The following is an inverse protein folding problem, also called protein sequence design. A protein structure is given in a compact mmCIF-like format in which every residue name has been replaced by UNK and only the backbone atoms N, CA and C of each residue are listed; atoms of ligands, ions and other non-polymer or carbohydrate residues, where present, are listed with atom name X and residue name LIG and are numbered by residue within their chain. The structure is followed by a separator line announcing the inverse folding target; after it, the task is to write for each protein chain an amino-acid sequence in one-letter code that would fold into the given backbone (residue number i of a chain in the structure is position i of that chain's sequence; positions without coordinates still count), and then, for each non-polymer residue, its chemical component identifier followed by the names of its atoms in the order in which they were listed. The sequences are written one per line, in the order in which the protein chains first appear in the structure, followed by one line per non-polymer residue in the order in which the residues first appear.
data_IF_346899503412
#
_entry.id   IF_346899503412
#
_cell.length_a   1.000
_cell.length_b   1.000
_cell.length_c   1.000
_cell.angle_alpha   90.00
_cell.angle_beta   90.00
_cell.angle_gamma   90.00
#
_symmetry.space_group_name_H-M   'P 1'
#
loop_
_entity.id
_entity.type
_entity.pdbx_description
1 polymer ?
#
# COMPACT_ATOMS: atom_id res chain seq x y z
N UNK A 1 -9.00 26.24 5.55
CA UNK A 1 -9.16 27.01 7.12
C UNK A 1 -8.53 25.63 7.78
N UNK A 2 -7.22 25.60 8.36
CA UNK A 2 -6.69 24.71 9.15
C UNK A 2 -7.30 24.72 10.69
N UNK A 3 -8.36 23.84 11.31
CA UNK A 3 -8.79 23.65 12.35
C UNK A 3 -7.84 23.85 13.67
N UNK A 4 -7.80 24.40 14.85
CA UNK A 4 -6.94 24.55 15.69
C UNK A 4 -7.23 23.29 16.76
N UNK A 5 -6.55 22.48 16.24
CA UNK A 5 -6.79 21.01 16.59
C UNK A 5 -5.35 20.24 17.37
N UNK A 6 -6.02 19.98 18.64
CA UNK A 6 -4.75 19.56 19.44
C UNK A 6 -4.27 18.41 18.64
N UNK A 7 -2.96 18.28 18.64
CA UNK A 7 -2.18 16.86 17.98
C UNK A 7 -2.85 15.83 18.16
N UNK A 8 -2.84 15.79 19.80
CA UNK A 8 -3.37 14.86 20.29
C UNK A 8 -5.43 14.05 19.77
N UNK A 9 -6.05 15.25 19.80
CA UNK A 9 -7.43 14.75 19.17
C UNK A 9 -7.27 14.38 17.58
N UNK A 10 -6.00 14.98 16.92
CA UNK A 10 -6.25 14.47 15.59
C UNK A 10 -5.30 12.93 15.36
N UNK A 11 -4.53 12.82 16.55
CA UNK A 11 -4.05 11.48 16.31
C UNK A 11 -4.74 10.59 16.98
N UNK A 12 -5.70 10.63 17.63
CA UNK A 12 -7.11 9.56 17.99
C UNK A 12 -8.10 9.47 16.52
N UNK A 13 -8.58 10.61 16.39
CA UNK A 13 -9.14 10.58 14.69
C UNK A 13 -8.83 10.13 14.23
N UNK A 14 -7.18 10.64 13.77
CA UNK A 14 -6.70 9.53 12.08
C UNK A 14 -6.49 7.96 12.30
N UNK A 15 -6.47 7.54 13.84
CA UNK A 15 -6.53 6.16 14.56
C UNK A 15 -7.92 5.40 14.27
N UNK A 16 -8.60 6.28 14.49
CA UNK A 16 -10.33 5.91 14.72
C UNK A 16 -11.21 5.95 13.56
N UNK A 17 -11.37 7.17 13.59
CA UNK A 17 -12.68 8.33 12.49
C UNK A 17 -12.12 7.88 11.28
N UNK A 18 -10.54 7.64 11.16
CA UNK A 18 -10.44 8.00 9.13
C UNK A 18 -9.29 7.34 8.79
N UNK A 19 -9.09 6.13 9.94
CA UNK A 19 -8.44 5.10 9.26
C UNK A 19 -9.20 4.29 8.25
N UNK A 20 -8.16 4.32 6.77
CA UNK A 20 -8.81 3.38 5.97
C UNK A 20 -9.14 1.73 6.18
N UNK A 21 -8.07 1.26 7.16
CA UNK A 21 -8.61 -0.30 7.68
C UNK A 21 -10.03 -0.04 8.40
N UNK A 22 -9.89 0.72 9.41
CA UNK A 22 -10.73 0.23 10.44
C UNK A 22 -12.17 0.90 10.40
N UNK A 23 -12.31 2.10 9.64
CA UNK A 23 -12.72 2.88 9.74
C UNK A 23 -14.16 3.06 7.63
N UNK A 24 -13.28 2.64 6.98
CA UNK A 24 -14.12 2.51 5.75
C UNK A 24 -13.59 0.84 5.51
N UNK A 25 -13.14 -0.39 5.62
CA UNK A 25 -12.98 -1.78 5.53
C UNK A 25 -12.65 -2.11 4.32
N UNK A 26 -11.93 -1.16 3.64
CA UNK A 26 -10.78 -1.41 2.18
C UNK A 26 -9.99 -2.47 2.87
N UNK A 27 -9.65 -3.51 1.80
CA UNK A 27 -8.09 -4.32 1.83
C UNK A 27 -7.90 -5.18 3.12
N UNK A 28 -9.41 -5.35 3.45
CA UNK A 28 -8.61 -6.65 4.19
C UNK A 28 -8.97 -8.14 4.47
N UNK A 29 -8.70 -8.50 3.37
CA UNK A 29 -8.61 -9.78 2.93
C UNK A 29 -7.66 -10.56 3.11
N UNK A 30 -6.65 -9.99 2.63
CA UNK A 30 -4.67 -10.14 3.18
C UNK A 30 -4.51 -9.85 4.71
N UNK A 31 -5.43 -9.25 5.49
CA UNK A 31 -5.40 -8.86 7.00
C UNK A 31 -5.97 -9.95 7.40
N UNK A 32 -7.01 -10.52 7.32
CA UNK A 32 -7.38 -11.54 8.05
C UNK A 32 -7.09 -12.97 7.73
N UNK A 33 -6.44 -13.37 6.58
CA UNK A 33 -5.90 -14.06 6.40
C UNK A 33 -4.45 -14.42 7.40
N UNK A 34 -3.58 -13.71 7.24
CA UNK A 34 -2.31 -13.75 7.67
C UNK A 34 -2.55 -13.54 9.13
N UNK A 35 -3.14 -12.75 9.77
CA UNK A 35 -3.21 -11.98 11.37
C UNK A 35 -3.12 -13.54 12.22
N UNK A 36 -3.11 -15.01 11.82
CA UNK A 36 -2.76 -16.17 12.65
C UNK A 36 -1.12 -16.14 12.60
N UNK A 37 -0.28 -15.55 12.39
CA UNK A 37 1.06 -16.22 12.29
C UNK A 37 1.88 -14.97 11.95
N UNK A 38 2.75 -14.17 13.34
CA UNK A 38 3.37 -13.40 13.55
C UNK A 38 4.19 -13.22 12.92
N UNK A 39 4.99 -14.22 12.31
CA UNK A 39 6.27 -14.06 11.82
C UNK A 39 5.67 -13.87 10.26
N UNK A 40 4.76 -14.30 9.41
CA UNK A 40 4.28 -13.57 8.55
C UNK A 40 3.27 -12.51 8.21
N UNK A 41 2.90 -12.28 9.05
CA UNK A 41 2.44 -11.08 9.36
C UNK A 41 3.43 -10.01 9.28
N UNK A 42 4.62 -10.10 10.01
CA UNK A 42 5.61 -8.90 10.01
C UNK A 42 6.42 -8.78 8.39
N UNK A 43 6.26 -9.57 7.77
CA UNK A 43 6.85 -10.02 6.93
C UNK A 43 6.21 -9.59 5.55
N UNK A 44 4.65 -9.69 5.25
CA UNK A 44 3.64 -8.77 4.56
C UNK A 44 3.49 -7.51 4.97
N UNK A 45 3.60 -7.11 6.24
CA UNK A 45 2.93 -5.41 6.67
C UNK A 45 4.64 -4.98 6.05
N UNK A 46 6.24 -5.50 6.38
CA UNK A 46 7.19 -4.44 6.01
C UNK A 46 7.25 -4.45 4.13
N UNK A 47 6.61 -5.48 3.77
CA UNK A 47 5.93 -5.42 2.11
C UNK A 47 5.40 -4.99 1.26
N UNK A 48 4.32 -4.68 1.91
CA UNK A 48 3.48 -3.49 1.56
C UNK A 48 4.06 -2.00 2.18
N UNK A 49 4.67 -1.52 3.42
CA UNK A 49 4.91 -0.36 3.38
C UNK A 49 5.88 0.27 2.65
N UNK A 50 6.64 -0.99 2.15
CA UNK A 50 7.87 -0.62 1.16
C UNK A 50 7.40 -0.21 -0.09
N UNK A 51 6.09 -1.51 -0.83
CA UNK A 51 5.52 -0.50 -1.91
C UNK A 51 4.55 0.64 -1.96
N UNK A 52 3.87 0.33 -0.87
CA UNK A 52 3.05 1.94 -1.17
C UNK A 52 3.89 3.14 -0.28
N UNK A 53 5.08 3.31 -0.29
CA UNK A 53 6.17 4.08 -0.19
C UNK A 53 6.62 4.97 -1.04
N UNK A 54 7.34 3.29 -2.31
CA UNK A 54 7.78 3.72 -3.03
C UNK A 54 6.57 4.00 -4.26
N UNK A 55 5.44 3.45 -4.50
CA UNK A 55 4.62 3.46 -5.67
C UNK A 55 3.53 5.23 -5.17
N UNK A 56 4.03 5.68 -3.89
CA UNK A 56 3.25 6.97 -3.47
C UNK A 56 4.56 7.50 -4.28
N UNK A 57 5.63 7.98 -3.74
CA UNK A 57 6.44 8.97 -4.51
C UNK A 57 6.57 8.63 -6.21
N UNK A 58 6.35 7.58 -6.78
CA UNK A 58 6.15 7.93 -7.93
C UNK A 58 5.13 8.04 -8.73
N UNK A 59 3.84 7.96 -8.07
CA UNK A 59 2.71 8.38 -8.65
C UNK A 59 2.63 10.06 -8.58
N UNK A 60 3.27 10.20 -7.69
CA UNK A 60 3.56 11.64 -7.36
C UNK A 60 3.76 12.55 -8.83
N UNK A 61 5.13 11.70 -9.00
CA UNK A 61 5.69 12.30 -10.17
C UNK A 61 5.08 11.95 -11.88
N UNK A 62 4.71 11.16 -11.89
CA UNK A 62 3.59 10.75 -12.67
C UNK A 62 2.02 11.51 -12.87
N UNK A 63 1.91 11.89 -11.78
CA UNK A 63 0.91 12.51 -12.20
C UNK A 63 1.18 14.07 -12.39
N UNK A 64 2.15 15.07 -12.15
CA UNK A 64 2.93 16.13 -12.58
C UNK A 64 3.12 15.47 -14.11
N UNK A 65 3.62 14.86 -14.59
CA UNK A 65 3.41 14.26 -15.59
C UNK A 65 2.53 14.39 -16.82
N UNK A 66 1.65 13.87 -16.23
CA UNK A 66 0.26 13.78 -16.66
C UNK A 66 -0.72 15.11 -16.80
N UNK A 67 -0.33 15.71 -15.65
CA UNK A 67 -1.35 17.10 -15.94
C UNK A 67 -0.43 17.90 -16.99
N UNK A 68 0.80 18.01 -17.29
CA UNK A 68 1.35 18.79 -18.05
C UNK A 68 0.90 18.36 -19.22
N UNK A 69 0.76 17.28 -19.63
CA UNK A 69 0.30 16.86 -20.99
C UNK A 69 -1.27 16.78 -21.32
N UNK A 70 -2.28 17.18 -19.98
CA UNK A 70 -3.44 17.28 -20.60
C UNK A 70 -4.31 16.40 -20.21
N UNK A 71 -3.58 14.59 -20.08
CA UNK A 71 -4.33 13.67 -19.87
C UNK A 71 -4.46 12.93 -18.16
N UNK A 72 -5.13 14.13 -17.82
CA UNK A 72 -5.99 13.52 -16.40
C UNK A 72 -6.38 12.44 -16.31
N UNK A 73 -7.45 12.55 -17.53
CA UNK A 73 -8.80 11.06 -17.57
C UNK A 73 -7.96 9.55 -17.49
N UNK A 74 -6.44 9.82 -17.80
CA UNK A 74 -5.79 8.39 -17.66
C UNK A 74 -5.05 8.23 -16.31
N UNK A 75 -4.94 9.26 -15.55
CA UNK A 75 -4.20 8.74 -13.92
C UNK A 75 -4.70 7.99 -13.43
N UNK A 76 -5.92 7.06 -13.37
CA UNK A 76 -6.18 5.77 -12.82
C UNK A 76 -5.74 4.66 -13.36
N UNK A 77 -5.60 4.52 -14.89
CA UNK A 77 -5.05 3.14 -15.77
C UNK A 77 -3.86 3.60 -15.47
N UNK A 78 -2.64 4.63 -15.25
CA UNK A 78 -1.37 4.27 -15.03
C UNK A 78 -1.02 4.60 -13.82
N UNK A 79 -1.51 4.76 -12.54
CA UNK A 79 -1.61 4.73 -11.45
C UNK A 79 -2.03 3.13 -11.32
N UNK A 80 -2.49 2.62 -11.46
CA UNK A 80 -2.80 0.96 -11.70
C UNK A 80 -1.80 0.09 -11.86
N UNK A 81 -0.97 0.58 -13.53
CA UNK A 81 0.10 -0.01 -13.48
C UNK A 81 1.68 0.00 -13.17
N UNK A 82 1.65 0.91 -12.63
CA UNK A 82 3.09 1.54 -11.83
C UNK A 82 2.93 0.55 -11.01
N UNK A 83 1.80 0.92 -9.73
CA UNK A 83 1.76 0.11 -8.51
C UNK A 83 1.92 -1.59 -8.80
N UNK A 84 1.61 -2.33 -10.50
CA UNK A 84 1.24 -3.80 -10.80
C UNK A 84 2.98 -3.88 -10.70
N UNK A 85 3.45 -2.75 -11.66
CA UNK A 85 5.12 -3.36 -12.27
C UNK A 85 5.96 -3.45 -10.51
N UNK A 86 5.50 -2.03 -9.70
CA UNK A 86 6.09 -2.38 -8.24
C UNK A 86 6.15 -3.85 -7.51
N UNK A 87 5.12 -3.77 -7.66
CA UNK A 87 4.77 -5.25 -6.82
C UNK A 87 5.62 -6.44 -7.57
N UNK A 88 5.61 -6.51 -9.07
CA UNK A 88 5.74 -7.84 -10.06
C UNK A 88 7.35 -7.50 -9.11
N UNK A 89 8.16 -6.14 -9.02
CA UNK A 89 9.98 -6.15 -8.93
C UNK A 89 10.07 -6.85 -7.53
N UNK A 90 9.24 -6.52 -6.24
CA UNK A 90 8.98 -7.14 -4.84
C UNK A 90 8.60 -8.66 -4.71
N UNK A 91 7.80 -8.84 -5.56
CA UNK A 91 7.76 -10.70 -5.81
C UNK A 91 8.71 -11.27 -6.01
N UNK A 92 9.59 -10.74 -7.39
CA UNK A 92 10.91 -11.86 -7.85
C UNK A 92 11.99 -11.41 -6.56
N UNK A 93 11.84 -10.46 -5.42
CA UNK A 93 13.09 -10.34 -4.63
C UNK A 93 12.80 -11.09 -3.34
N UNK A 94 11.12 -11.28 -2.94
CA UNK A 94 10.55 -11.94 -2.33
C UNK A 94 10.82 -13.40 -2.15
N UNK A 95 10.84 -13.99 -3.50
CA UNK A 95 11.10 -15.36 -3.74
C UNK A 95 12.81 -15.74 -3.71
N UNK A 96 13.56 -14.35 -4.19
CA UNK A 96 14.90 -14.90 -3.99
C UNK A 96 15.73 -14.65 -2.40
N UNK A 97 15.15 -14.05 -1.64
CA UNK A 97 15.11 -13.86 -0.18
C UNK A 97 14.57 -14.83 0.34
N UNK A 98 13.73 -15.05 0.54
CA UNK A 98 13.28 -16.49 1.86
C UNK A 98 12.03 -17.09 1.07
N UNK A 99 11.86 -18.09 0.71
CA UNK A 99 11.34 -19.10 0.27
C UNK A 99 10.46 -19.83 1.27
N UNK A 100 10.75 -19.36 2.34
CA UNK A 100 9.86 -19.70 3.84
C UNK A 100 8.15 -18.92 3.27
N UNK A 101 8.91 -17.34 3.25
CA UNK A 101 7.81 -16.46 3.18
C UNK A 101 6.77 -16.36 1.94
N UNK A 102 7.66 -16.90 1.00
CA UNK A 102 6.83 -16.82 -0.56
C UNK A 102 5.82 -17.82 -0.54
N UNK A 103 6.42 -19.21 0.25
CA UNK A 103 5.10 -20.17 0.30
C UNK A 103 4.02 -19.53 1.35
N UNK A 104 3.96 -18.85 2.16
CA UNK A 104 3.17 -18.52 3.37
C UNK A 104 2.54 -17.08 2.43
N UNK A 105 2.78 -16.56 1.50
CA UNK A 105 2.67 -15.15 1.07
C UNK A 105 2.36 -14.81 -0.29
N UNK A 106 3.00 -15.70 -1.48
CA UNK A 106 2.77 -15.62 -3.07
C UNK A 106 1.74 -14.96 -3.51
N UNK A 107 0.60 -15.83 -2.57
CA UNK A 107 -1.00 -15.72 -3.45
C UNK A 107 -1.46 -14.24 -2.66
N UNK A 108 -1.05 -14.00 -2.31
CA UNK A 108 -1.44 -12.06 -1.60
C UNK A 108 -0.14 -11.29 -2.22
N UNK A 109 0.02 -11.62 -2.63
CA UNK A 109 1.60 -10.21 -2.76
C UNK A 109 0.89 -9.24 -4.35
N UNK A 110 0.37 -10.45 -5.34
CA UNK A 110 0.15 -9.92 -6.72
C UNK A 110 -1.35 -8.76 -6.57
N UNK A 111 -2.09 -9.28 -5.67
CA UNK A 111 -3.77 -9.19 -5.18
C UNK A 111 -3.53 -8.02 -4.14
#
# INVERSE_FOLDING_TARGET
MSPVINPLSLFFASIFTSNILLANFLGMCSFISISKDMKSSNGLGLAVTVVLTVTTGLNWLVLQLLQTLGLGYLRYVVFIIVIAAVVQILEMVIDRVSQTLYMSLGIFLPL
#
